data_IF_411490612694
#
_entry.id   IF_411490612694
#
_cell.length_a   1.000
_cell.length_b   1.000
_cell.length_c   1.000
_cell.angle_alpha   90.00
_cell.angle_beta   90.00
_cell.angle_gamma   90.00
#
_symmetry.space_group_name_H-M   'P 1'
#
loop_
_entity.id
_entity.type
_entity.pdbx_description
1 polymer ?
#
# COMPACT_ATOMS: atom_id res chain seq x y z
N UNK A 1 14.65 10.44 34.44
CA UNK A 1 14.31 10.13 33.21
C UNK A 1 13.72 9.92 32.65
N UNK A 2 12.36 10.10 32.89
CA UNK A 2 11.28 10.78 31.81
C UNK A 2 11.69 11.55 30.80
N UNK A 3 11.76 12.64 31.80
CA UNK A 3 12.67 13.98 31.11
C UNK A 3 13.69 14.07 30.36
N UNK A 4 14.62 13.29 30.84
CA UNK A 4 15.43 12.79 29.75
C UNK A 4 15.38 12.31 28.37
N UNK A 5 14.59 11.54 28.76
CA UNK A 5 13.85 10.84 27.45
C UNK A 5 13.20 11.75 26.28
N UNK A 6 12.23 12.77 27.21
CA UNK A 6 12.07 13.84 26.59
C UNK A 6 13.15 14.81 25.35
N UNK A 7 13.97 14.70 26.42
CA UNK A 7 15.03 15.78 25.56
C UNK A 7 15.63 15.07 25.01
N UNK A 8 15.87 13.76 24.83
CA UNK A 8 16.34 12.60 23.43
C UNK A 8 14.92 13.01 22.41
N UNK A 9 14.08 12.88 22.70
CA UNK A 9 12.85 12.99 21.66
C UNK A 9 12.98 14.40 20.94
N UNK A 10 13.38 15.90 21.48
CA UNK A 10 13.56 17.05 21.38
C UNK A 10 14.77 17.11 20.18
N UNK A 11 15.91 16.13 20.91
CA UNK A 11 17.23 16.43 19.49
C UNK A 11 17.02 15.46 18.56
N UNK A 12 15.86 14.33 18.65
CA UNK A 12 15.58 13.47 17.51
C UNK A 12 14.80 14.28 16.98
N UNK A 13 13.65 15.04 16.84
CA UNK A 13 13.00 15.78 15.68
C UNK A 13 13.85 16.80 15.37
N UNK A 14 14.69 17.68 16.17
CA UNK A 14 15.39 18.28 15.56
C UNK A 14 16.33 17.86 14.93
N UNK A 15 16.37 17.27 14.51
CA UNK A 15 17.37 16.29 13.34
C UNK A 15 16.69 16.00 12.31
N UNK A 16 15.09 15.47 12.50
CA UNK A 16 14.72 15.13 11.51
C UNK A 16 14.53 13.59 11.86
N UNK A 17 14.73 13.07 12.34
CA UNK A 17 14.34 11.51 13.09
C UNK A 17 13.34 11.11 13.82
N UNK A 18 12.27 11.01 13.06
CA UNK A 18 11.04 10.96 13.79
C UNK A 18 10.30 9.60 14.44
N UNK A 19 11.24 8.90 13.98
CA UNK A 19 11.22 7.05 14.50
C UNK A 19 12.22 7.19 16.17
N UNK A 20 13.29 7.80 15.73
CA UNK A 20 13.77 8.34 17.71
C UNK A 20 13.75 9.05 18.25
N UNK A 21 12.97 10.10 18.01
CA UNK A 21 12.25 10.76 18.74
C UNK A 21 10.67 10.10 19.42
N UNK A 22 10.38 9.24 18.44
CA UNK A 22 8.96 8.44 18.88
C UNK A 22 8.90 7.44 20.03
N UNK A 23 10.35 6.49 19.64
CA UNK A 23 10.93 6.01 20.62
C UNK A 23 10.68 6.23 21.98
N UNK A 24 11.72 7.28 22.05
CA UNK A 24 11.88 8.12 23.33
C UNK A 24 10.83 8.67 24.08
N UNK A 25 10.00 9.09 22.92
CA UNK A 25 8.41 9.56 23.55
C UNK A 25 7.84 8.56 24.52
N UNK A 26 8.11 7.17 23.71
CA UNK A 26 7.11 5.73 24.16
C UNK A 26 8.08 4.80 25.06
N UNK A 27 9.49 5.94 25.32
CA UNK A 27 10.05 5.20 26.34
C UNK A 27 9.55 6.03 28.03
N UNK A 28 9.98 7.38 27.70
CA UNK A 28 9.02 8.38 28.77
C UNK A 28 7.50 8.06 28.99
N UNK A 29 6.70 7.93 28.00
CA UNK A 29 5.26 7.18 28.58
C UNK A 29 5.37 6.34 29.33
N UNK A 30 6.34 4.86 29.03
CA UNK A 30 6.71 3.47 29.82
C UNK A 30 7.26 3.63 31.20
N UNK A 31 7.94 4.98 31.43
CA UNK A 31 8.66 5.07 32.77
C UNK A 31 7.67 5.97 33.12
N UNK A 32 6.92 6.76 32.94
CA UNK A 32 5.69 7.90 33.81
C UNK A 32 4.41 6.51 34.17
N UNK A 33 3.88 5.24 33.07
CA UNK A 33 2.72 4.69 33.72
C UNK A 33 3.45 3.63 34.36
N UNK A 34 4.77 3.20 34.37
CA UNK A 34 5.39 2.37 36.29
C UNK A 34 5.19 2.99 37.06
N UNK A 35 4.94 4.22 37.12
CA UNK A 35 4.22 4.51 38.49
C UNK A 35 3.08 5.57 38.92
N UNK A 36 1.95 4.90 39.43
CA UNK A 36 0.68 5.35 39.83
C UNK A 36 0.72 6.61 40.00
N UNK A 37 1.63 7.71 41.32
CA UNK A 37 1.54 8.77 41.31
C UNK A 37 2.06 9.83 40.22
N UNK A 38 2.74 8.85 38.58
CA UNK A 38 3.20 9.82 37.95
C UNK A 38 2.00 9.42 37.01
N UNK A 39 1.43 8.68 36.82
CA UNK A 39 0.34 8.28 36.01
C UNK A 39 -1.27 9.45 35.89
N UNK A 40 -1.49 10.66 36.55
CA UNK A 40 -1.87 12.37 36.74
C UNK A 40 -1.03 13.24 35.92
N UNK A 41 0.04 12.36 35.63
CA UNK A 41 0.51 14.13 34.99
C UNK A 41 0.10 14.31 34.07
N UNK A 42 -0.50 15.71 33.62
CA UNK A 42 -0.31 16.81 32.71
C UNK A 42 0.73 16.12 31.44
N UNK A 43 2.09 16.06 31.72
CA UNK A 43 3.30 15.63 31.19
C UNK A 43 3.00 14.35 30.39
N UNK A 44 2.06 13.29 30.88
CA UNK A 44 1.39 11.97 29.95
C UNK A 44 0.70 12.25 29.35
N UNK A 45 0.00 12.87 29.56
CA UNK A 45 -1.26 12.93 28.57
C UNK A 45 -0.87 13.53 27.21
N UNK A 46 0.28 15.04 27.47
CA UNK A 46 0.86 15.78 26.46
C UNK A 46 1.89 14.32 25.60
N UNK A 47 2.80 13.60 25.99
CA UNK A 47 3.49 12.43 25.71
C UNK A 47 1.97 11.97 24.90
N UNK A 48 0.97 11.13 25.06
CA UNK A 48 0.14 10.32 24.61
C UNK A 48 -0.51 11.15 23.08
N UNK A 49 -0.98 12.52 23.79
CA UNK A 49 -1.24 13.23 22.28
C UNK A 49 -0.27 13.38 21.24
N UNK A 50 1.18 13.52 21.83
CA UNK A 50 2.39 14.09 20.76
C UNK A 50 2.26 12.68 19.93
N UNK A 51 2.59 11.14 20.64
CA UNK A 51 2.77 10.06 19.99
C UNK A 51 1.73 10.05 19.19
N UNK A 52 0.15 10.48 19.42
CA UNK A 52 -0.88 9.89 18.40
C UNK A 52 -0.65 10.77 17.53
N UNK A 53 -0.20 11.76 17.56
CA UNK A 53 0.02 13.18 16.31
C UNK A 53 1.00 12.11 15.66
N UNK A 54 2.50 12.01 16.18
CA UNK A 54 3.23 11.36 14.95
C UNK A 54 3.43 10.29 14.56
N UNK A 55 2.45 9.35 15.10
CA UNK A 55 2.80 7.90 14.81
C UNK A 55 2.29 7.53 13.28
N UNK A 56 1.34 8.59 12.21
CA UNK A 56 1.57 8.40 10.64
C UNK A 56 3.13 8.66 10.10
N UNK A 57 3.83 9.78 11.05
CA UNK A 57 5.05 10.23 10.31
C UNK A 57 6.22 9.09 10.61
N UNK A 58 6.33 8.20 11.92
CA UNK A 58 6.91 7.05 12.37
C UNK A 58 7.00 6.20 11.95
N UNK A 59 5.66 5.90 11.53
CA UNK A 59 5.02 3.99 10.77
C UNK A 59 5.53 4.42 8.97
N UNK A 60 5.58 5.72 8.36
CA UNK A 60 6.33 6.08 7.15
C UNK A 60 7.72 5.74 7.20
N UNK A 61 8.35 6.46 8.49
CA UNK A 61 9.80 5.99 7.95
C UNK A 61 10.80 5.00 8.46
N UNK A 62 9.88 4.06 9.62
CA UNK A 62 10.36 2.91 10.01
C UNK A 62 9.66 2.03 8.38
N UNK A 63 8.60 2.26 8.02
CA UNK A 63 8.44 1.50 6.46
C UNK A 63 9.67 1.61 5.22
N UNK A 64 10.23 2.67 5.48
CA UNK A 64 11.18 3.14 4.47
C UNK A 64 12.37 2.31 4.97
N UNK A 65 12.58 1.92 6.48
CA UNK A 65 14.28 1.24 6.25
C UNK A 65 14.53 0.19 5.60
N UNK A 66 15.66 -0.19 5.11
CA UNK A 66 16.15 -1.08 4.27
C UNK A 66 15.69 -2.64 4.77
N UNK A 67 15.33 -3.01 4.17
CA UNK A 67 15.08 -4.84 4.45
C UNK A 67 16.60 -5.13 5.09
N UNK A 68 16.83 -5.30 6.13
CA UNK A 68 17.98 -6.35 6.64
C UNK A 68 17.27 -6.80 7.88
N UNK A 69 17.71 -8.19 8.65
CA UNK A 69 17.44 -8.46 9.95
C UNK A 69 17.69 -7.46 11.11
N UNK A 70 18.22 -6.54 10.82
CA UNK A 70 18.67 -5.77 12.01
C UNK A 70 17.12 -4.62 12.03
N UNK A 71 16.82 -4.29 10.84
CA UNK A 71 15.70 -3.59 10.80
C UNK A 71 14.25 -4.20 10.90
N UNK A 72 14.05 -5.86 10.53
CA UNK A 72 12.84 -6.48 10.71
C UNK A 72 12.06 -6.55 11.68
N UNK A 73 11.99 -6.38 12.92
CA UNK A 73 11.25 -6.08 14.67
C UNK A 73 10.63 -4.94 13.87
N UNK A 74 11.42 -3.24 13.90
CA UNK A 74 10.71 -2.06 13.70
C UNK A 74 10.37 -2.05 12.70
N UNK A 75 10.83 -2.77 11.32
CA UNK A 75 9.16 -3.16 10.38
C UNK A 75 8.07 -3.53 10.77
N UNK A 76 8.23 -4.67 10.87
CA UNK A 76 7.05 -5.26 11.62
C UNK A 76 6.35 -4.77 12.21
N UNK A 77 6.47 -4.01 13.35
CA UNK A 77 6.06 -2.64 14.00
C UNK A 77 5.46 -1.51 13.54
N UNK A 78 6.01 -1.51 12.42
CA UNK A 78 5.29 -0.06 11.83
C UNK A 78 4.52 -0.40 10.88
N UNK A 79 4.27 -2.06 9.99
CA UNK A 79 3.39 -2.39 9.35
C UNK A 79 2.08 -3.05 10.36
N UNK A 80 2.21 -3.27 11.69
CA UNK A 80 0.78 -3.27 12.47
C UNK A 80 0.46 -1.91 13.08
N UNK A 81 1.56 -0.95 13.30
CA UNK A 81 1.14 0.43 13.21
C UNK A 81 0.26 1.04 12.14
N UNK A 82 0.50 0.44 10.77
CA UNK A 82 -0.38 0.83 9.96
C UNK A 82 -1.29 0.13 9.66
N UNK A 83 -1.69 -0.71 9.83
CA UNK A 83 -2.75 -1.95 10.20
C UNK A 83 -4.07 -1.44 11.44
N UNK A 84 -3.47 -0.50 12.61
CA UNK A 84 -4.23 -0.31 13.72
C UNK A 84 -4.60 1.38 12.92
N UNK A 85 -3.52 1.96 12.11
CA UNK A 85 -4.29 3.43 11.34
C UNK A 85 -5.19 3.52 10.64
N UNK A 86 -5.42 1.78 9.62
CA UNK A 86 -6.50 1.58 8.56
C UNK A 86 -7.45 1.41 9.11
N UNK A 87 -7.62 0.79 10.37
CA UNK A 87 -8.66 -0.02 11.17
C UNK A 87 -9.46 1.19 11.63
N UNK A 88 -8.46 2.40 12.36
CA UNK A 88 -9.26 3.74 12.22
C UNK A 88 -9.53 4.21 11.72
N UNK A 89 -9.37 4.79 10.41
CA UNK A 89 -9.40 5.05 9.46
C UNK A 89 -10.76 4.96 8.77
N UNK A 90 -11.21 3.82 8.33
CA UNK A 90 -12.29 2.62 8.12
C UNK A 90 -13.01 2.58 8.77
N UNK A 91 -13.08 2.74 10.63
CA UNK A 91 -13.79 2.94 11.25
C UNK A 91 -14.33 3.92 11.15
N UNK A 92 -15.84 4.02 11.36
CA UNK A 92 -16.88 5.49 11.47
C UNK A 92 -16.97 6.08 13.03
N UNK A 93 -16.36 5.19 13.96
CA UNK A 93 -16.66 6.14 15.65
C UNK A 93 -15.01 6.47 16.10
N UNK A 94 -14.05 6.11 15.11
CA UNK A 94 -12.88 6.51 15.80
C UNK A 94 -12.19 7.72 15.30
N UNK A 95 -11.79 8.83 15.79
CA UNK A 95 -11.33 9.55 15.39
C UNK A 95 -9.15 9.29 15.10
N UNK A 96 -9.23 9.79 13.77
CA UNK A 96 -7.85 8.91 13.15
C UNK A 96 -7.39 10.26 13.04
N UNK A 97 -5.86 10.48 13.30
CA UNK A 97 -4.95 11.71 13.19
C UNK A 97 -4.58 11.70 11.75
N UNK A 98 -4.97 10.76 10.72
CA UNK A 98 -4.32 10.77 9.28
C UNK A 98 -5.43 12.17 8.60
N UNK A 99 -4.93 13.23 8.06
CA UNK A 99 -5.64 14.21 7.95
C UNK A 99 -5.63 13.93 6.33
N UNK A 100 -4.45 13.42 5.31
CA UNK A 100 -4.19 13.12 4.01
C UNK A 100 -4.56 11.66 3.46
N UNK A 101 -5.14 10.87 3.90
CA UNK A 101 -5.51 9.52 3.46
C UNK A 101 -4.97 9.54 2.41
N UNK A 102 -5.08 9.64 1.06
CA UNK A 102 -4.63 9.39 -0.84
C UNK A 102 -2.94 9.48 -0.20
N UNK A 103 -2.39 10.31 0.01
CA UNK A 103 -1.23 10.63 -0.01
C UNK A 103 -0.36 9.80 1.27
N UNK A 104 -0.70 9.68 2.75
CA UNK A 104 -0.50 9.33 3.50
C UNK A 104 -0.65 7.64 3.06
N UNK A 105 -1.43 6.96 2.27
CA UNK A 105 -1.55 5.04 2.22
C UNK A 105 -0.49 5.32 0.95
N UNK A 106 -0.89 6.10 -0.08
CA UNK A 106 0.27 5.97 -1.15
C UNK A 106 1.90 5.84 -1.03
N UNK A 107 2.22 6.67 -0.21
CA UNK A 107 3.40 6.72 0.38
C UNK A 107 3.46 5.62 1.07
N UNK A 108 2.69 4.85 1.97
CA UNK A 108 2.89 3.41 2.60
C UNK A 108 3.11 2.86 1.95
N UNK A 109 2.17 2.01 0.86
CA UNK A 109 2.19 1.15 0.01
C UNK A 109 3.47 0.89 -1.04
N UNK A 110 3.83 2.28 -1.31
CA UNK A 110 4.92 1.96 -1.77
C UNK A 110 6.26 1.92 -1.28
N UNK A 111 6.13 1.75 0.04
CA UNK A 111 7.52 1.16 0.94
C UNK A 111 6.74 -0.30 1.35
N UNK A 112 6.16 -0.88 1.07
CA UNK A 112 5.60 -2.20 1.07
C UNK A 112 6.05 -3.32 0.29
N UNK A 113 6.24 -4.68 0.34
CA UNK A 113 6.27 -5.49 -0.76
C UNK A 113 5.35 -5.85 -0.84
N UNK A 114 4.78 -7.15 -1.91
CA UNK A 114 3.65 -7.54 -2.03
C UNK A 114 3.00 -8.78 -1.32
N UNK A 115 3.78 -9.31 -0.61
CA UNK A 115 3.17 -10.43 0.59
C UNK A 115 2.59 -9.43 1.82
N UNK A 116 3.56 -8.33 1.92
CA UNK A 116 3.24 -7.17 3.15
C UNK A 116 1.73 -6.36 2.92
N UNK A 117 1.17 -5.71 1.37
CA UNK A 117 0.50 -5.46 0.72
C UNK A 117 -1.43 -6.13 1.11
N UNK A 118 -0.89 -7.53 0.57
CA UNK A 118 -1.80 -8.43 0.51
C UNK A 118 -2.32 -8.82 1.92
N UNK A 119 -1.41 -8.83 2.97
CA UNK A 119 -1.19 -9.44 4.07
C UNK A 119 -2.10 -7.86 4.63
N UNK A 120 -2.19 -7.06 4.62
CA UNK A 120 -2.49 -5.70 4.92
C UNK A 120 -3.95 -5.42 4.89
N UNK A 121 -4.44 -5.51 3.61
CA UNK A 121 -5.73 -5.12 2.92
C UNK A 121 -6.56 -6.22 2.70
N UNK A 122 -7.63 -6.22 3.31
CA UNK A 122 -8.53 -7.61 2.24
C UNK A 122 -9.18 -6.84 0.95
N UNK A 123 -8.25 -7.11 0.25
CA UNK A 123 -8.61 -5.80 -1.30
C UNK A 123 -10.10 -6.35 -1.63
N UNK A 124 -10.37 -7.59 -1.74
CA UNK A 124 -11.69 -8.06 -2.35
C UNK A 124 -12.83 -7.79 -1.36
N UNK A 125 -12.68 -7.99 -0.03
CA UNK A 125 -13.87 -7.70 0.95
C UNK A 125 -14.06 -6.26 0.60
N UNK A 126 -12.89 -5.46 0.69
CA UNK A 126 -12.93 -4.02 0.64
C UNK A 126 -13.72 -3.83 -0.46
N UNK A 127 -13.52 -4.17 -1.80
CA UNK A 127 -14.06 -3.76 -3.22
C UNK A 127 -15.27 -4.49 -3.39
N UNK A 128 -16.15 -5.46 -2.66
CA UNK A 128 -17.48 -6.04 -2.70
C UNK A 128 -18.05 -4.69 -1.51
N UNK A 129 -17.52 -4.25 -0.35
CA UNK A 129 -18.01 -3.25 0.11
C UNK A 129 -18.53 -2.18 -0.74
N UNK A 130 -17.57 -1.58 -1.01
CA UNK A 130 -17.08 -0.54 -1.99
C UNK A 130 -18.07 -0.48 -3.43
N UNK A 131 -18.73 -1.78 -4.35
CA UNK A 131 -19.53 -1.59 -4.66
C UNK A 131 -21.01 -1.31 -4.23
N UNK A 132 -21.18 -1.64 -3.31
CA UNK A 132 -22.61 -1.05 -2.57
C UNK A 132 -22.11 0.81 -2.08
N UNK A 133 -22.33 1.34 -3.27
CA UNK A 133 -22.40 3.10 -3.54
C UNK A 133 -23.21 3.74 -2.03
N UNK A 134 -24.28 2.82 -1.64
CA UNK A 134 -25.21 3.37 -0.90
C UNK A 134 -24.73 3.10 0.73
N UNK A 135 -23.89 2.24 1.09
CA UNK A 135 -23.43 2.01 2.60
C UNK A 135 -22.67 3.09 2.79
N UNK A 136 -22.69 3.40 4.59
CA UNK A 136 -22.03 4.18 5.10
C UNK A 136 -20.45 3.76 4.52
N UNK A 137 -20.08 2.67 5.20
CA UNK A 137 -18.94 2.21 4.96
C UNK A 137 -18.19 2.22 3.61
N UNK A 138 -19.08 2.12 2.62
CA UNK A 138 -18.70 2.04 1.28
C UNK A 138 -17.98 3.68 1.13
N UNK A 139 -18.94 4.93 1.94
CA UNK A 139 -18.28 6.27 1.89
C UNK A 139 -17.14 7.03 2.50
N UNK A 140 -17.17 5.96 3.41
CA UNK A 140 -15.65 6.11 4.76
C UNK A 140 -14.81 5.90 3.52
N UNK A 141 -14.61 4.38 3.57
CA UNK A 141 -14.00 3.66 2.78
C UNK A 141 -13.41 4.34 1.74
N UNK A 142 -14.52 5.15 0.91
CA UNK A 142 -13.69 6.74 -0.05
C UNK A 142 -12.91 7.21 0.29
N UNK A 143 -12.82 7.75 1.16
CA UNK A 143 -12.21 9.05 2.18
C UNK A 143 -10.66 8.24 2.59
N UNK A 144 -10.43 6.80 2.87
CA UNK A 144 -9.34 6.11 3.04
C UNK A 144 -8.68 5.33 2.35
N UNK A 145 -9.71 5.22 1.58
CA UNK A 145 -8.61 4.03 0.04
C UNK A 145 -9.39 4.57 -1.24
N UNK A 146 -8.21 5.52 -1.84
CA UNK A 146 -8.83 5.91 -3.15
C UNK A 146 -8.42 4.93 -4.40
N UNK A 147 -8.82 5.37 -5.89
CA UNK A 147 -8.42 4.34 -6.57
C UNK A 147 -6.91 3.57 -6.78
N UNK A 148 -5.80 4.90 -6.76
CA UNK A 148 -4.39 4.53 -6.92
C UNK A 148 -4.16 3.42 -5.85
N UNK A 149 -4.55 3.26 -4.38
CA UNK A 149 -4.30 2.30 -3.17
C UNK A 149 -5.17 1.04 -3.98
N UNK A 150 -6.28 1.37 -4.18
CA UNK A 150 -6.71 -0.18 -5.00
C UNK A 150 -5.88 -0.73 -6.34
N UNK A 151 -5.02 -0.06 -6.82
CA UNK A 151 -4.57 -0.40 -8.15
C UNK A 151 -3.59 -0.95 -7.31
N UNK A 152 -2.92 -0.58 -6.69
CA UNK A 152 -1.54 -1.16 -6.20
C UNK A 152 -2.10 -2.50 -5.65
N UNK A 153 -3.13 -2.72 -4.69
CA UNK A 153 -3.34 -3.58 -4.42
C UNK A 153 -3.52 -5.19 -5.59
N UNK A 154 -4.51 -4.40 -6.36
CA UNK A 154 -4.50 -5.17 -7.57
C UNK A 154 -2.83 -5.61 -8.16
N UNK A 155 -2.13 -4.98 -8.22
CA UNK A 155 -1.04 -5.12 -8.65
C UNK A 155 -0.28 -6.02 -7.66
N UNK A 156 0.05 -5.83 -6.50
CA UNK A 156 0.50 -7.03 -5.42
C UNK A 156 -0.16 -7.98 -5.47
N UNK A 157 -1.49 -8.51 -5.31
CA UNK A 157 -2.19 -9.52 -5.76
C UNK A 157 -1.78 -10.80 -7.39
N UNK A 158 -1.93 -9.67 -8.30
CA UNK A 158 -1.26 -10.35 -9.56
C UNK A 158 0.71 -10.57 -9.40
N UNK A 159 1.23 -9.91 -8.99
CA UNK A 159 2.91 -9.54 -9.17
C UNK A 159 2.67 -10.80 -7.83
N UNK A 160 2.40 -11.09 -6.76
CA UNK A 160 2.39 -12.56 -5.77
C UNK A 160 1.72 -14.27 -6.00
N UNK A 161 0.37 -13.35 -6.70
CA UNK A 161 0.02 -14.43 -7.37
C UNK A 161 0.57 -14.79 -8.23
N UNK A 162 1.53 -14.44 -9.72
CA UNK A 162 2.20 -15.05 -10.44
C UNK A 162 3.15 -15.36 -10.04
N UNK A 163 4.45 -14.66 -9.28
CA UNK A 163 5.59 -15.31 -8.38
C UNK A 163 5.51 -16.28 -8.38
N UNK A 164 4.05 -16.92 -7.26
CA UNK A 164 4.33 -18.00 -6.16
C UNK A 164 3.39 -19.08 -6.82
N UNK A 165 2.81 -19.12 -8.25
CA UNK A 165 1.89 -19.89 -8.72
C UNK A 165 0.79 -20.10 -7.99
N UNK A 166 0.03 -19.20 -7.39
CA UNK A 166 -1.31 -19.13 -6.59
C UNK A 166 -2.58 -18.89 -7.42
N UNK A 167 -2.96 -19.20 -7.81
CA UNK A 167 -4.31 -18.74 -8.96
C UNK A 167 -5.25 -18.21 -8.12
N UNK A 168 -5.32 -18.78 -6.75
CA UNK A 168 -6.16 -17.87 -5.70
C UNK A 168 -6.22 -15.97 -5.84
N UNK A 169 -4.43 -15.93 -5.86
CA UNK A 169 -4.92 -14.37 -5.51
C UNK A 169 -5.10 -13.51 -6.37
N UNK A 170 -4.67 -14.13 -7.82
CA UNK A 170 -5.23 -13.76 -9.43
C UNK A 170 -6.95 -13.49 -9.28
N UNK A 171 -7.35 -14.33 -8.74
CA UNK A 171 -8.73 -14.67 -8.71
C UNK A 171 -9.16 -13.33 -7.79
N UNK A 172 -8.66 -12.87 -7.02
CA UNK A 172 -8.84 -11.82 -5.32
C UNK A 172 -8.20 -10.83 -6.76
N UNK A 173 -7.67 -10.26 -7.33
CA UNK A 173 -7.42 -9.65 -8.35
C UNK A 173 -8.40 -8.80 -9.13
N UNK A 174 -8.68 -10.37 -9.77
CA UNK A 174 -9.83 -10.32 -11.06
C UNK A 174 -11.33 -9.63 -10.15
N UNK A 175 -11.47 -10.10 -9.15
CA UNK A 175 -12.79 -9.75 -8.08
C UNK A 175 -12.44 -8.34 -7.92
N UNK A 176 -11.60 -7.75 -7.42
CA UNK A 176 -10.88 -6.07 -7.33
C UNK A 176 -11.43 -5.50 -8.70
N UNK A 177 -11.02 -5.40 -9.50
CA UNK A 177 -11.27 -5.33 -10.96
C UNK A 177 -12.69 -4.83 -11.53
N UNK A 178 -13.19 -6.04 -11.70
CA UNK A 178 -14.66 -6.25 -11.70
C UNK A 178 -15.83 -5.77 -10.76
N UNK A 179 -15.56 -5.65 -9.09
CA UNK A 179 -16.30 -4.64 -8.59
C UNK A 179 -15.91 -2.85 -8.58
N UNK A 180 -14.87 -2.43 -8.84
CA UNK A 180 -14.48 -1.26 -9.07
C UNK A 180 -14.95 -0.83 -11.05
N UNK A 181 -14.82 -1.58 -11.78
CA UNK A 181 -15.54 -0.89 -13.19
C UNK A 181 -16.78 -1.32 -12.94
N UNK A 182 -17.66 -2.05 -12.36
CA UNK A 182 -19.08 -1.56 -11.71
C UNK A 182 -19.38 -0.56 -10.83
N UNK A 183 -18.66 -0.48 -9.92
CA UNK A 183 -18.92 0.83 -9.36
C UNK A 183 -18.60 2.19 -9.40
N UNK A 184 -17.03 2.40 -9.92
CA UNK A 184 -16.45 3.50 -9.93
C UNK A 184 -16.76 4.19 -11.49
N UNK A 185 -16.84 3.19 -12.45
CA UNK A 185 -16.96 3.51 -14.06
C UNK A 185 -15.48 3.60 -14.86
N UNK A 186 -14.13 2.76 -13.97
CA UNK A 186 -12.82 3.24 -14.43
C UNK A 186 -12.58 2.10 -15.07
N UNK A 187 -11.99 2.35 -16.05
CA UNK A 187 -11.26 1.04 -17.69
C UNK A 187 -9.84 0.52 -16.04
N UNK A 188 -10.53 -1.04 -16.00
CA UNK A 188 -9.59 -1.74 -15.70
C UNK A 188 -9.64 -2.89 -16.71
N UNK A 189 -10.23 -3.17 -17.68
CA UNK A 189 -10.63 -3.90 -18.84
C UNK A 189 -9.16 -4.63 -18.88
N UNK A 190 -8.30 -4.26 -18.82
CA UNK A 190 -6.85 -4.93 -19.43
C UNK A 190 -6.69 -5.57 -18.40
N UNK A 191 -6.97 -4.92 -17.23
CA UNK A 191 -5.87 -5.94 -15.84
C UNK A 191 -7.32 -6.95 -15.65
N UNK A 192 -8.46 -6.74 -15.77
CA UNK A 192 -9.40 -8.37 -16.00
C UNK A 192 -8.97 -9.17 -16.41
N UNK A 193 -9.28 -8.42 -17.82
CA UNK A 193 -8.64 -9.42 -19.11
C UNK A 193 -7.30 -10.18 -19.06
N UNK A 194 -6.16 -9.48 -18.42
CA UNK A 194 -5.18 -10.18 -17.93
C UNK A 194 -5.24 -11.71 -16.93
N UNK A 195 -6.18 -11.06 -15.47
CA UNK A 195 -6.13 -11.68 -14.85
C UNK A 195 -6.91 -13.18 -15.34
N UNK A 196 -8.13 -12.82 -16.24
CA UNK A 196 -8.79 -13.80 -16.89
C UNK A 196 -8.24 -15.29 -17.66
N UNK A 197 -6.92 -14.07 -18.49
CA UNK A 197 -5.83 -15.38 -19.04
C UNK A 197 -5.33 -15.60 -18.25
N UNK A 198 -4.96 -14.74 -17.36
CA UNK A 198 -3.84 -16.22 -16.08
C UNK A 198 -4.41 -17.43 -15.16
N UNK A 199 -6.36 -16.99 -15.24
CA UNK A 199 -7.10 -17.77 -14.67
C UNK A 199 -7.59 -19.32 -16.09
N UNK A 200 -7.24 -19.10 -16.65
CA UNK A 200 -7.58 -20.17 -17.76
C UNK A 200 -9.02 -19.62 -18.44
N UNK A 201 -9.56 -18.74 -18.23
CA UNK A 201 -10.46 -18.14 -18.69
C UNK A 201 -10.89 -17.08 -19.11
N UNK A 202 -10.09 -16.45 -20.14
CA UNK A 202 -9.82 -15.66 -21.20
C UNK A 202 -8.57 -15.85 -22.11
N UNK A 203 -8.76 -15.28 -23.41
CA UNK A 203 -7.68 -15.91 -24.20
C UNK A 203 -6.20 -14.70 -24.06
N UNK A 204 -5.26 -15.03 -24.52
CA UNK A 204 -4.13 -13.78 -24.57
C UNK A 204 -4.00 -13.05 -25.70
N UNK A 205 -4.84 -13.28 -27.09
CA UNK A 205 -5.05 -12.65 -27.75
C UNK A 205 -6.43 -10.59 -27.44
N UNK A 206 -7.27 -11.38 -26.88
CA UNK A 206 -7.89 -10.66 -25.89
C UNK A 206 -6.97 -9.55 -24.85
N UNK A 207 -6.86 -10.00 -24.06
CA UNK A 207 -5.53 -9.48 -22.99
C UNK A 207 -4.77 -8.38 -23.77
N UNK A 208 -3.57 -8.98 -25.14
CA UNK A 208 -3.24 -8.33 -25.64
C UNK A 208 -3.55 -6.64 -27.05
N UNK A 209 -4.88 -7.08 -27.06
CA UNK A 209 -5.91 -5.91 -27.94
C UNK A 209 -6.45 -4.98 -26.46
N UNK A 210 -6.53 -5.51 -25.35
CA UNK A 210 -6.65 -4.20 -24.56
C UNK A 210 -5.62 -3.68 -23.97
N UNK A 211 -4.40 -4.28 -24.10
CA UNK A 211 -3.13 -3.54 -24.00
C UNK A 211 -2.74 -2.18 -24.91
N UNK A 212 -2.53 -2.31 -25.88
CA UNK A 212 -3.29 -2.00 -27.15
C UNK A 212 -3.64 -0.83 -27.01
N UNK A 213 -5.10 -0.67 -26.92
CA UNK A 213 -6.09 0.50 -26.95
C UNK A 213 -5.68 1.28 -25.30
N UNK A 214 -5.29 0.78 -24.69
CA UNK A 214 -4.41 1.22 -23.41
C UNK A 214 -3.00 2.25 -24.03
N UNK A 215 -2.42 1.94 -24.64
CA UNK A 215 -1.21 2.65 -25.09
C UNK A 215 -1.76 3.62 -26.33
N UNK A 216 -2.72 3.20 -27.36
CA UNK A 216 -2.88 4.07 -28.07
C UNK A 216 -3.95 4.98 -27.69
N UNK A 217 -4.55 4.68 -26.30
CA UNK A 217 -4.90 6.41 -26.37
C UNK A 217 -4.25 6.95 -25.18
N UNK A 218 -2.86 7.04 -24.58
CA UNK A 218 -2.10 7.19 -24.03
C UNK A 218 -1.64 8.54 -24.73
N UNK A 219 -1.65 9.58 -23.96
CA UNK A 219 -1.16 10.73 -24.55
C UNK A 219 0.08 11.24 -24.00
N UNK A 220 1.35 11.44 -24.61
CA UNK A 220 2.68 11.26 -24.42
C UNK A 220 2.57 12.13 -22.80
N UNK A 221 2.14 13.14 -22.38
CA UNK A 221 2.44 13.72 -21.80
C UNK A 221 2.00 13.47 -19.89
N UNK A 222 0.75 12.08 -19.97
CA UNK A 222 -0.01 11.34 -18.99
C UNK A 222 1.27 10.30 -18.33
N UNK A 223 2.39 10.55 -19.60
CA UNK A 223 3.60 9.94 -19.07
C UNK A 223 4.52 10.12 -17.49
N UNK A 224 4.25 10.96 -16.69
CA UNK A 224 4.53 11.63 -15.49
C UNK A 224 3.85 10.87 -14.01
N UNK A 225 2.92 10.33 -14.37
CA UNK A 225 1.92 9.29 -12.96
C UNK A 225 2.54 8.14 -12.59
N UNK A 226 3.93 7.49 -13.75
CA UNK A 226 4.61 5.92 -13.39
C UNK A 226 5.66 6.63 -12.40
N UNK A 227 6.22 6.30 -11.55
CA UNK A 227 7.56 6.31 -10.95
C UNK A 227 8.49 5.18 -11.68
N UNK A 228 9.27 5.81 -12.62
CA UNK A 228 10.12 4.72 -13.50
C UNK A 228 10.25 5.60 -15.12
N UNK A 229 11.24 6.54 -15.14
CA UNK A 229 11.62 6.79 -16.55
C UNK A 229 12.59 5.93 -17.04
N UNK A 230 13.08 5.79 -18.17
CA UNK A 230 12.77 5.96 -19.36
C UNK A 230 13.03 5.13 -20.47
N UNK A 231 11.92 4.69 -21.73
CA UNK A 231 11.95 4.33 -22.64
C UNK A 231 12.77 5.03 -23.79
N UNK A 232 14.03 4.81 -24.74
CA UNK A 232 14.10 5.22 -25.78
C UNK A 232 13.03 4.75 -26.95
N UNK A 233 13.02 6.05 -27.77
CA UNK A 233 11.92 5.31 -29.16
C UNK A 233 11.70 4.73 -29.99
N UNK A 234 10.78 4.19 -30.56
CA UNK A 234 11.55 3.25 -31.89
C UNK A 234 11.44 1.29 -31.72
N UNK A 235 9.99 0.85 -31.68
CA UNK A 235 10.01 -0.06 -32.46
C UNK A 235 8.16 -0.22 -32.38
N UNK A 236 7.69 -0.69 -33.88
CA UNK A 236 6.72 -1.42 -34.01
C UNK A 236 6.32 -2.95 -33.41
N UNK A 237 7.04 -3.41 -32.69
CA UNK A 237 6.22 -4.21 -31.98
C UNK A 237 5.22 -4.48 -31.25
N UNK A 238 3.92 -5.45 -31.54
CA UNK A 238 3.28 -5.64 -30.65
C UNK A 238 3.14 -5.75 -28.98
N UNK A 239 2.37 -4.50 -28.15
CA UNK A 239 3.05 -5.27 -27.13
C UNK A 239 3.05 -6.24 -26.07
N UNK A 240 4.26 -6.93 -25.88
CA UNK A 240 4.08 -8.18 -25.02
C UNK A 240 3.71 -7.86 -23.69
N UNK A 241 2.46 -9.22 -23.60
CA UNK A 241 2.23 -9.06 -22.05
C UNK A 241 3.24 -9.44 -20.59
N UNK A 242 4.66 -10.07 -21.17
CA UNK A 242 5.66 -10.49 -20.24
C UNK A 242 6.47 -8.76 -19.87
N UNK A 243 6.35 -8.21 -20.90
CA UNK A 243 7.00 -6.43 -20.91
C UNK A 243 6.26 -6.27 -19.88
N UNK A 244 5.14 -5.81 -19.92
CA UNK A 244 3.81 -5.10 -18.82
C UNK A 244 4.18 -5.70 -18.02
N UNK A 245 4.01 -7.32 -17.36
CA UNK A 245 4.03 -8.45 -16.17
C UNK A 245 5.73 -8.06 -15.50
N UNK A 246 6.48 -7.79 -16.44
CA UNK A 246 7.39 -6.68 -15.68
C UNK A 246 7.89 -5.95 -15.33
N UNK A 247 7.37 -5.26 -16.15
CA UNK A 247 7.73 -3.47 -15.81
C UNK A 247 6.75 -2.94 -14.64
N UNK A 248 5.40 -3.23 -15.27
CA UNK A 248 4.25 -2.92 -14.27
C UNK A 248 3.91 -3.45 -13.41
N UNK A 249 4.60 -4.59 -12.89
CA UNK A 249 4.00 -5.53 -11.86
C UNK A 249 4.93 -5.86 -11.14
N UNK A 250 5.55 -7.04 -12.05
CA UNK A 250 6.78 -7.62 -10.71
C UNK A 250 8.51 -6.93 -10.31
N UNK A 251 7.95 -5.49 -11.13
CA UNK A 251 9.96 -4.86 -10.83
C UNK A 251 9.44 -3.60 -9.54
N UNK A 252 7.60 -3.26 -9.46
CA UNK A 252 7.57 -2.85 -8.33
C UNK A 252 7.98 -3.05 -6.93
N UNK A 253 7.38 -4.26 -6.81
CA UNK A 253 7.84 -5.38 -5.21
C UNK A 253 9.33 -5.50 -5.48
N UNK A 254 10.13 -5.53 -4.37
CA UNK A 254 11.45 -6.42 -3.91
C UNK A 254 10.98 -7.73 -3.55
N UNK A 255 9.85 -8.28 -3.62
CA UNK A 255 10.00 -10.08 -2.80
C UNK A 255 9.49 -10.45 -4.62
N UNK A 256 8.64 -9.47 -5.46
CA UNK A 256 8.94 -10.10 -6.91
C UNK A 256 9.63 -9.78 -8.00
N UNK A 257 10.42 -8.69 -7.82
CA UNK A 257 10.94 -8.42 -9.25
C UNK A 257 12.08 -9.07 -9.87
N UNK A 258 12.51 -10.25 -9.09
CA UNK A 258 13.84 -11.46 -9.27
C UNK A 258 13.03 -12.76 -9.80
N UNK A 259 11.33 -12.17 -9.92
CA UNK A 259 10.84 -13.34 -10.93
C UNK A 259 10.88 -13.52 -12.14
N UNK A 260 10.95 -14.53 -13.34
CA UNK A 260 10.96 -14.33 -14.67
C UNK A 260 9.39 -14.30 -15.31
N UNK A 261 9.39 -13.13 -16.01
CA UNK A 261 8.07 -13.01 -16.26
C UNK A 261 7.22 -14.14 -17.42
N UNK A 262 7.89 -15.04 -17.52
CA UNK A 262 7.15 -16.04 -19.12
C UNK A 262 6.06 -16.42 -18.61
N UNK A 263 5.51 -16.10 -19.66
CA UNK A 263 4.14 -16.66 -18.82
C UNK A 263 3.87 -18.16 -19.88
N UNK A 264 4.86 -18.71 -20.34
CA UNK A 264 5.29 -20.27 -20.69
C UNK A 264 5.03 -20.83 -19.65
N UNK A 265 5.74 -20.83 -18.31
CA UNK A 265 6.40 -21.32 -17.15
C UNK A 265 4.69 -20.77 -16.11
N UNK A 266 4.10 -20.12 -16.68
CA UNK A 266 2.83 -20.65 -15.44
C UNK A 266 1.77 -21.36 -15.30
N UNK A 267 1.41 -21.85 -16.77
CA UNK A 267 0.71 -23.46 -16.88
C UNK A 267 1.41 -24.43 -16.31
#
# INVERSE_FOLDING_TARGET
MALAECAVAKIGFERNKVSLGFEALARAQCLLRSKISLGKMALLSQIEESLEELAPACTLELLGMLHSPENAERRRGAIAALRELLRQGLDVETSCRVQDWPCFLSQALNRLMATEIVDLLPGDELAIVRKNKKSLESQNQRVVIDFNCFYMVILAHVALGFSSKKTELVNKAKTICECLMASESIDLKFEEAFCLFLLGQGNQDQAVEKLQEIESNSNPATRSLVPGKEIKDGSSAKPSLEIWLKDSVLAIFSDTRDCFPSLFFWW
#
